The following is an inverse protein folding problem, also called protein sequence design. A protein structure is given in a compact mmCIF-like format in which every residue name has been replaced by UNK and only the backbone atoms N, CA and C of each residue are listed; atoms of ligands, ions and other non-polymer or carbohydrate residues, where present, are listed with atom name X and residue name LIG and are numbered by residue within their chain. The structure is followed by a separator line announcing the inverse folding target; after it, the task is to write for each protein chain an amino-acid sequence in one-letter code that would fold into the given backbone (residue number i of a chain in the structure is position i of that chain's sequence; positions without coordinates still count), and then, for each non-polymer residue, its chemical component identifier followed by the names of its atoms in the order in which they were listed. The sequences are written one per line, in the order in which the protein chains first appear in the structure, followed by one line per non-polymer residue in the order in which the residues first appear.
data_IF_768185899992
#
_entry.id   IF_768185899992
#
_cell.length_a   1.000
_cell.length_b   1.000
_cell.length_c   1.000
_cell.angle_alpha   90.00
_cell.angle_beta   90.00
_cell.angle_gamma   90.00
#
_symmetry.space_group_name_H-M   'P 1'
#
loop_
_entity.id
_entity.type
_entity.pdbx_description
1 polymer ?
#
# COMPACT_ATOMS: atom_id res chain seq x y z
N UNK A 1 -12.67 -6.26 -0.56
CA UNK A 1 -13.42 -5.42 -1.28
C UNK A 1 -13.79 -6.86 -2.54
N UNK A 2 -14.72 -6.81 -3.63
CA UNK A 2 -14.84 -8.03 -4.58
C UNK A 2 -15.97 -7.17 -5.61
N UNK A 3 -14.86 -7.49 -7.08
CA UNK A 3 -15.78 -7.53 -8.46
C UNK A 3 -15.59 -9.11 -9.18
N UNK A 4 -16.70 -9.00 -8.50
CA UNK A 4 -16.63 -11.19 -8.78
C UNK A 4 -16.55 -11.09 -10.37
N UNK A 5 -15.92 -12.11 -10.75
CA UNK A 5 -15.03 -12.88 -11.63
C UNK A 5 -14.12 -11.66 -12.26
N UNK A 6 -13.49 -10.70 -11.56
CA UNK A 6 -12.82 -9.93 -12.48
C UNK A 6 -11.70 -9.94 -11.23
N UNK A 7 -11.15 -9.34 -9.77
CA UNK A 7 -10.78 -8.81 -9.28
C UNK A 7 -11.32 -9.13 -7.72
N UNK A 8 -10.52 -9.33 -6.93
CA UNK A 8 -10.86 -9.48 -5.69
C UNK A 8 -9.57 -9.06 -4.85
N UNK A 9 -9.82 -8.23 -3.66
CA UNK A 9 -9.02 -7.22 -2.77
C UNK A 9 -9.05 -8.24 -0.98
N UNK A 10 -8.08 -8.74 -0.72
CA UNK A 10 -8.34 -9.16 0.64
C UNK A 10 -7.70 -8.60 1.61
N UNK A 11 -7.53 -8.27 2.59
CA UNK A 11 -6.83 -7.66 3.89
C UNK A 11 -7.03 -9.23 4.63
N UNK A 12 -5.43 -9.59 5.23
CA UNK A 12 -5.21 -10.14 6.37
C UNK A 12 -4.13 -9.79 7.76
N UNK A 13 -4.80 -9.97 8.51
CA UNK A 13 -3.89 -9.72 9.74
C UNK A 13 -3.72 -10.87 10.99
N UNK A 14 -2.43 -11.01 11.48
CA UNK A 14 -1.69 -12.35 12.56
C UNK A 14 -1.34 -11.44 13.60
N UNK A 15 -2.44 -12.13 14.92
CA UNK A 15 -1.99 -11.69 16.14
C UNK A 15 -0.80 -11.83 16.61
N UNK A 16 0.12 -12.62 16.18
CA UNK A 16 1.66 -13.29 16.64
C UNK A 16 2.18 -12.62 15.37
N UNK A 17 3.33 -11.76 15.99
CA UNK A 17 4.51 -11.12 14.79
C UNK A 17 5.42 -12.16 14.54
N UNK A 18 5.63 -13.29 14.71
CA UNK A 18 6.47 -14.25 14.30
C UNK A 18 5.95 -14.83 12.84
N UNK A 19 4.43 -14.74 12.85
CA UNK A 19 3.29 -15.36 11.77
C UNK A 19 3.35 -13.99 10.35
N UNK A 20 3.52 -14.92 9.29
CA UNK A 20 3.64 -13.50 8.16
C UNK A 20 2.15 -13.87 7.84
N UNK A 21 1.29 -13.12 7.45
CA UNK A 21 -0.54 -13.77 6.90
C UNK A 21 -0.43 -13.73 5.97
N UNK A 22 0.28 -12.75 5.20
CA UNK A 22 0.05 -12.88 3.15
C UNK A 22 1.04 -14.12 3.26
N UNK A 23 2.16 -14.41 3.71
CA UNK A 23 2.61 -15.46 2.94
C UNK A 23 1.86 -16.94 3.52
N UNK A 24 1.03 -16.50 4.66
CA UNK A 24 0.26 -17.35 5.06
C UNK A 24 -0.80 -18.15 4.56
N UNK A 25 -0.99 -16.71 3.49
CA UNK A 25 -2.64 -17.21 2.46
C UNK A 25 -1.77 -17.41 1.06
N UNK A 26 -0.89 -17.20 1.30
CA UNK A 26 -0.51 -17.09 -0.21
C UNK A 26 0.39 -18.52 -1.31
N UNK A 27 1.02 -19.15 0.47
CA UNK A 27 1.56 -20.46 0.22
C UNK A 27 2.45 -20.84 -0.32
N UNK A 28 3.03 -21.88 -0.70
CA UNK A 28 4.45 -21.76 -1.20
C UNK A 28 4.47 -21.85 -3.05
N UNK A 29 4.75 -20.58 -3.27
CA UNK A 29 5.17 -20.17 -4.78
C UNK A 29 3.66 -20.08 -5.09
N UNK A 30 2.53 -19.29 -4.06
CA UNK A 30 1.15 -19.15 -4.67
C UNK A 30 -0.08 -20.26 -4.40
N UNK A 31 0.68 -21.37 -4.44
CA UNK A 31 -0.29 -22.61 -4.20
C UNK A 31 -1.40 -22.48 -3.86
N UNK A 32 -1.30 -22.03 -3.12
CA UNK A 32 -2.92 -22.02 -1.96
C UNK A 32 -3.61 -20.72 -2.94
N UNK A 33 -3.42 -19.39 -2.76
CA UNK A 33 -3.89 -18.50 -3.26
C UNK A 33 -4.58 -19.02 -5.09
N UNK A 34 -3.28 -19.70 -5.79
CA UNK A 34 -3.85 -20.08 -7.40
C UNK A 34 -5.17 -21.39 -7.18
N UNK A 35 -5.27 -21.99 -6.23
CA UNK A 35 -6.46 -23.01 -5.98
C UNK A 35 -7.46 -22.14 -6.15
N UNK A 36 -7.23 -21.25 -5.57
CA UNK A 36 -8.91 -19.67 -5.47
C UNK A 36 -8.68 -19.53 -6.80
N UNK A 37 -7.98 -19.30 -6.89
CA UNK A 37 -8.29 -18.27 -8.11
C UNK A 37 -8.74 -19.12 -9.39
N UNK A 38 -8.28 -20.44 -9.63
CA UNK A 38 -8.77 -21.82 -10.47
C UNK A 38 -10.16 -21.72 -10.23
N UNK A 39 -10.91 -22.07 -8.81
CA UNK A 39 -11.67 -22.36 -8.38
C UNK A 39 -13.06 -21.29 -9.15
N UNK A 40 -12.54 -20.03 -8.99
CA UNK A 40 -12.92 -18.75 -9.07
C UNK A 40 -12.79 -18.46 -10.55
N UNK A 41 -12.77 -18.98 -11.76
CA UNK A 41 -12.98 -19.57 -12.80
C UNK A 41 -11.42 -17.86 -13.46
N UNK A 42 -10.76 -17.51 -13.13
CA UNK A 42 -9.53 -17.09 -13.22
C UNK A 42 -9.75 -15.57 -12.73
N UNK A 43 -10.66 -15.18 -11.81
CA UNK A 43 -10.50 -13.89 -10.56
C UNK A 43 -9.29 -13.53 -10.33
N UNK A 44 -8.56 -12.60 -10.40
CA UNK A 44 -7.36 -12.50 -9.46
C UNK A 44 -7.85 -11.74 -8.68
N UNK A 45 -6.59 -12.63 -7.45
CA UNK A 45 -6.68 -11.85 -5.96
C UNK A 45 -5.41 -11.53 -5.36
N UNK A 46 -6.10 -10.07 -4.68
CA UNK A 46 -4.72 -9.12 -4.07
C UNK A 46 -4.74 -9.68 -2.88
N UNK A 47 -3.72 -10.23 -1.87
CA UNK A 47 -3.52 -10.65 -0.90
C UNK A 47 -3.20 -9.22 -0.01
N UNK A 48 -3.12 -8.32 0.92
CA UNK A 48 -2.45 -7.53 1.62
C UNK A 48 -2.41 -7.39 2.73
N UNK A 49 -1.32 -7.12 4.01
CA UNK A 49 -1.78 -6.64 4.95
C UNK A 49 -2.12 -5.75 5.55
N UNK A 50 -3.43 -6.17 6.60
CA UNK A 50 -4.11 -5.08 7.27
C UNK A 50 -3.01 -4.76 7.91
N UNK A 51 -3.34 -3.18 8.43
CA UNK A 51 -2.83 -2.46 9.68
C UNK A 51 -3.83 -1.19 10.28
N UNK A 52 -3.86 -1.14 11.32
CA UNK A 52 -4.04 -0.02 12.00
C UNK A 52 -3.84 1.42 11.73
N UNK A 53 -2.64 1.58 11.28
CA UNK A 53 -2.35 2.97 10.81
C UNK A 53 -2.67 3.23 9.06
N UNK A 54 -3.61 3.65 9.09
CA UNK A 54 -4.57 4.50 7.65
C UNK A 54 -3.23 4.40 6.64
N UNK A 55 -1.60 5.07 6.82
CA UNK A 55 -1.06 5.23 5.88
C UNK A 55 -0.44 4.14 5.37
N UNK A 56 -0.15 2.98 6.16
CA UNK A 56 0.15 1.74 5.60
C UNK A 56 -0.52 0.93 5.66
N UNK A 57 -1.87 0.84 5.81
CA UNK A 57 -2.69 -0.11 5.08
C UNK A 57 -3.19 0.38 3.94
N UNK A 58 -3.85 1.72 3.59
CA UNK A 58 -3.75 2.41 2.30
C UNK A 58 -2.85 2.18 1.21
N UNK A 59 -1.63 2.28 1.75
CA UNK A 59 -0.52 1.84 1.31
C UNK A 59 -0.39 0.25 0.33
N UNK A 60 -0.59 -0.86 1.77
CA UNK A 60 -0.44 -2.01 1.37
C UNK A 60 -1.66 -2.23 0.36
N UNK A 61 -3.12 -1.87 0.45
CA UNK A 61 -4.33 -1.68 -0.10
C UNK A 61 -3.52 -1.61 -2.06
N UNK A 62 -2.99 -0.34 -2.27
CA UNK A 62 -2.63 0.16 -3.45
C UNK A 62 -1.59 -1.29 -4.42
N UNK A 63 -1.22 -2.26 -3.24
CA UNK A 63 -0.22 -3.17 -3.81
C UNK A 63 -0.96 -3.50 -5.50
N UNK A 64 -0.42 -3.96 -6.87
CA UNK A 64 1.37 -4.19 -6.50
C UNK A 64 1.56 -2.50 -6.86
N UNK A 65 1.21 -1.40 -6.65
CA UNK A 65 2.11 -0.68 -6.97
C UNK A 65 2.60 0.01 -5.78
N UNK A 66 3.70 0.96 -6.24
CA UNK A 66 4.55 1.25 -4.94
C UNK A 66 4.24 3.06 -4.88
N UNK A 67 3.99 3.12 -3.11
CA UNK A 67 3.23 4.15 -3.06
C UNK A 67 4.58 4.99 -2.14
N UNK A 68 5.23 6.19 -2.71
CA UNK A 68 5.77 7.37 -2.12
C UNK A 68 5.37 7.73 -0.89
N UNK A 69 4.12 8.03 -1.06
CA UNK A 69 3.55 9.28 0.07
C UNK A 69 2.14 8.98 0.37
N UNK A 70 1.31 8.93 1.68
CA UNK A 70 0.21 9.31 2.02
C UNK A 70 -0.53 10.07 3.00
N UNK A 71 -0.60 11.38 2.33
CA UNK A 71 -1.48 12.36 3.13
C UNK A 71 -2.80 11.79 3.93
N UNK A 72 -3.04 12.12 5.07
CA UNK A 72 -4.29 11.54 5.65
C UNK A 72 -4.73 12.54 5.80
N UNK A 73 -6.22 12.50 5.41
CA UNK A 73 -7.65 13.65 6.67
C UNK A 73 -8.41 12.59 7.16
N UNK A 74 -8.41 12.74 8.48
CA UNK A 74 -8.86 11.53 9.33
C UNK A 74 -10.30 12.13 9.62
N UNK A 75 -10.52 13.72 9.64
CA UNK A 75 -12.10 14.39 9.85
C UNK A 75 -12.54 13.92 8.10
N UNK A 76 -12.18 13.76 7.38
CA UNK A 76 -12.87 13.47 6.47
C UNK A 76 -12.99 12.14 5.44
N UNK A 77 -12.34 11.30 6.42
CA UNK A 77 -11.47 9.89 6.13
C UNK A 77 -11.04 9.77 4.73
N UNK A 78 -10.56 10.40 4.11
CA UNK A 78 -9.83 11.03 2.82
C UNK A 78 -7.98 10.84 3.14
N UNK A 79 -7.65 10.27 2.02
CA UNK A 79 -6.28 10.33 1.39
C UNK A 79 -5.98 10.39 0.11
N UNK A 80 -5.12 11.56 0.02
CA UNK A 80 -3.97 11.71 -0.94
C UNK A 80 -2.83 10.97 -1.10
N UNK A 81 -2.70 9.50 -2.32
CA UNK A 81 -1.34 8.60 -2.47
C UNK A 81 -0.80 9.82 -3.23
N UNK A 82 0.48 9.31 -3.12
CA UNK A 82 1.61 9.78 -4.04
C UNK A 82 1.78 8.38 -4.74
N UNK A 83 2.25 8.37 -5.88
CA UNK A 83 2.69 7.17 -6.40
C UNK A 83 3.93 8.10 -7.78
N UNK A 84 5.12 6.87 -8.38
CA UNK A 84 5.65 7.38 -9.32
C UNK A 84 5.21 7.54 -10.26
N UNK A 85 5.31 8.49 -11.40
CA UNK A 85 4.75 9.36 -12.26
C UNK A 85 4.53 7.73 -13.55
N UNK A 86 5.57 6.88 -13.27
CA UNK A 86 5.13 6.05 -14.48
C UNK A 86 4.15 4.66 -13.67
N UNK A 87 4.14 4.54 -12.36
CA UNK A 87 3.22 3.80 -11.88
C UNK A 87 1.37 4.16 -11.90
N UNK A 88 1.36 5.54 -12.13
CA UNK A 88 -0.33 6.29 -11.66
C UNK A 88 -1.05 5.26 -12.50
N UNK A 89 -1.24 5.29 -13.50
CA UNK A 89 -1.97 3.84 -14.54
C UNK A 89 -2.12 2.82 -13.71
N UNK A 90 -1.29 2.00 -12.86
CA UNK A 90 -1.38 0.70 -12.57
C UNK A 90 -2.31 1.01 -11.29
N UNK A 91 -1.60 2.04 -10.24
CA UNK A 91 -2.05 2.26 -9.02
C UNK A 91 -3.55 2.77 -9.15
N UNK A 92 -4.48 3.50 -10.32
CA UNK A 92 -5.73 3.53 -10.79
C UNK A 92 -6.12 2.40 -11.12
N UNK A 93 -5.48 1.37 -12.19
CA UNK A 93 -6.01 0.48 -12.86
C UNK A 93 -6.69 0.15 -13.53
N UNK A 94 -7.37 -0.78 -14.76
CA UNK A 94 -8.23 -0.58 -15.54
C UNK A 94 -9.39 0.19 -15.07
N UNK A 95 -9.80 0.97 -15.62
CA UNK A 95 -11.06 1.84 -15.37
C UNK A 95 -10.90 1.80 -14.07
N UNK A 96 -10.13 2.41 -13.45
CA UNK A 96 -10.03 2.64 -11.50
C UNK A 96 -10.21 1.49 -10.82
N UNK A 97 -10.28 0.47 -11.38
CA UNK A 97 -10.68 -0.84 -10.05
C UNK A 97 -9.61 -0.85 -8.96
N UNK A 98 -8.49 -0.81 -9.75
CA UNK A 98 -7.66 -1.12 -7.95
C UNK A 98 -7.67 0.00 -7.22
N UNK A 99 -7.89 1.27 -7.60
CA UNK A 99 -8.04 2.31 -6.29
C UNK A 99 -9.57 2.41 -6.11
N UNK A 100 -10.47 1.68 -6.66
CA UNK A 100 -11.89 1.49 -6.01
C UNK A 100 -12.05 0.16 -5.36
N UNK A 101 -11.24 -1.06 -5.59
CA UNK A 101 -10.84 -1.88 -4.38
C UNK A 101 -10.53 -1.70 -3.27
N UNK A 102 -9.47 -1.09 -3.50
CA UNK A 102 -8.58 -0.86 -2.34
C UNK A 102 -9.32 0.10 -1.20
N UNK A 103 -10.05 1.32 -1.82
CA UNK A 103 -11.11 2.60 -1.12
C UNK A 103 -11.84 1.08 -0.78
N UNK A 104 -12.66 0.45 -1.65
CA UNK A 104 -13.72 -0.17 -0.68
C UNK A 104 -13.12 -1.36 0.36
N UNK A 105 -11.93 -1.72 0.50
CA UNK A 105 -11.11 -2.48 1.19
C UNK A 105 -11.10 -1.89 2.89
N UNK A 106 -10.36 -0.63 2.78
CA UNK A 106 -9.70 0.03 3.55
C UNK A 106 -10.97 0.53 4.39
N UNK A 107 -11.81 0.94 3.69
CA UNK A 107 -12.93 2.22 4.16
C UNK A 107 -12.44 3.75 3.88
N UNK A 108 -11.26 3.75 3.30
CA UNK A 108 -10.95 5.26 2.47
C UNK A 108 -11.28 5.74 1.80
N UNK A 109 -11.62 7.15 1.48
CA UNK A 109 -11.42 7.99 0.02
C UNK A 109 -9.92 7.93 -0.84
N UNK A 110 -9.93 7.59 -1.70
CA UNK A 110 -8.43 7.43 -1.77
C UNK A 110 -8.38 8.09 -3.50
N UNK A 111 -7.66 9.37 -3.23
CA UNK A 111 -7.30 9.94 -4.81
C UNK A 111 -5.77 9.82 -4.95
N UNK A 112 -5.26 9.61 -6.17
CA UNK A 112 -4.35 9.20 -6.35
C UNK A 112 -3.50 10.61 -7.30
N UNK A 113 -2.28 10.62 -6.85
CA UNK A 113 -1.40 11.64 -7.76
C UNK A 113 0.10 10.98 -8.14
N UNK A 114 0.15 11.76 -9.11
CA UNK A 114 1.69 10.95 -9.60
C UNK A 114 2.48 12.24 -8.50
N UNK A 115 3.67 11.93 -8.91
CA UNK A 115 5.14 12.21 -7.89
C UNK A 115 4.89 14.01 -8.58
N UNK A 116 5.11 13.64 -10.14
CA UNK A 116 4.83 15.30 -10.73
C UNK A 116 3.49 16.56 -10.55
N UNK A 117 2.69 15.97 -10.74
CA UNK A 117 1.37 16.43 -10.24
C UNK A 117 1.36 16.35 -8.60
N UNK A 118 2.30 15.86 -7.59
CA UNK A 118 1.97 16.42 -6.05
C UNK A 118 2.95 16.98 -5.79
N UNK A 119 4.26 17.74 -6.84
CA UNK A 119 4.86 18.64 -6.45
C UNK A 119 4.12 19.67 -6.98
N UNK A 120 3.59 19.87 -8.21
CA UNK A 120 2.84 21.10 -8.78
C UNK A 120 2.04 21.49 -7.77
N UNK A 121 1.43 20.43 -7.31
CA UNK A 121 0.37 20.81 -6.27
C UNK A 121 0.91 21.57 -4.69
N UNK A 122 2.12 21.35 -4.83
CA UNK A 122 2.97 21.73 -3.22
C UNK A 122 2.94 20.67 -1.99
N UNK A 123 2.60 19.35 -2.58
CA UNK A 123 1.98 18.47 -1.52
C UNK A 123 3.20 17.45 -1.13
N UNK A 124 4.27 17.40 -2.26
CA UNK A 124 5.49 17.04 -2.46
C UNK A 124 6.71 17.91 -2.40
N UNK A 125 7.73 18.31 -1.30
CA UNK A 125 8.71 19.12 -1.20
C UNK A 125 9.82 18.35 -1.52
N UNK A 126 10.73 18.83 -2.05
CA UNK A 126 12.49 18.24 -2.65
C UNK A 126 13.51 18.45 -1.59
N UNK A 127 13.20 18.17 -0.29
CA UNK A 127 13.82 17.98 1.04
C UNK A 127 13.81 16.43 0.80
N UNK A 128 14.94 16.26 0.86
CA UNK A 128 15.64 14.64 0.83
C UNK A 128 15.20 14.02 2.17
N UNK A 129 15.46 13.04 3.05
CA UNK A 129 14.92 12.85 3.83
C UNK A 129 15.67 12.78 5.09
N UNK A 130 16.15 14.02 5.96
CA UNK A 130 17.26 14.21 7.07
C UNK A 130 17.45 12.56 7.30
N UNK A 131 18.39 12.21 7.43
CA UNK A 131 19.08 11.55 7.73
C UNK A 131 19.94 12.11 8.99
N UNK A 132 19.17 11.54 10.46
CA UNK A 132 18.97 12.09 11.53
C UNK A 132 20.60 11.29 11.72
N UNK A 133 21.97 11.92 11.52
CA UNK A 133 23.21 11.37 12.08
C UNK A 133 22.88 11.53 13.42
N UNK A 134 23.18 10.12 13.60
CA UNK A 134 23.04 9.54 15.40
C UNK A 134 24.41 10.30 15.24
N UNK A 135 24.91 11.41 16.08
CA UNK A 135 25.59 11.66 16.74
C UNK A 135 25.98 10.68 17.65
N UNK A 136 27.20 9.55 17.74
CA UNK A 136 27.70 8.60 18.42
C UNK A 136 28.35 10.17 19.30
N UNK A 137 28.18 10.99 20.80
CA UNK A 137 28.77 10.96 21.56
C UNK A 137 29.96 9.73 21.90
N UNK A 138 31.27 9.69 21.47
CA UNK A 138 32.50 9.14 21.94
C UNK A 138 33.63 9.74 22.64
N UNK A 139 33.02 11.13 22.85
CA UNK A 139 34.53 11.60 23.67
C UNK A 139 34.90 10.72 24.52
N UNK A 140 36.14 10.96 25.21
CA UNK A 140 37.18 10.59 26.55
C UNK A 140 37.76 8.98 25.78
N UNK A 141 39.29 9.64 26.25
CA UNK A 141 40.36 9.61 26.61
C UNK A 141 41.82 10.15 26.12
N UNK A 142 42.42 11.37 26.47
CA UNK A 142 43.56 11.11 26.18
C UNK A 142 44.65 9.91 27.25
N UNK A 143 45.71 9.42 26.60
CA UNK A 143 47.13 9.50 27.12
C UNK A 143 47.67 9.32 26.10
#
# INVERSE_FOLDING_TARGET
AREAGDRSKISVYAEDQEIDPVGSCVGQRGQRVQAIVNELKGEKIDIVQWSEDPIEYVSNALSPSKVVEVLVNEEEKATTVIVPDYQLSLAIGKRGQNARLAAKLTGWKIDIKSESEAREQGLLSDEEPHEEDFETEDEWSDE
#
